data_IF_906708479736
#
_entry.id   IF_906708479736
#
_cell.length_a   1.000
_cell.length_b   1.000
_cell.length_c   1.000
_cell.angle_alpha   90.00
_cell.angle_beta   90.00
_cell.angle_gamma   90.00
#
_symmetry.space_group_name_H-M   'P 1'
#
loop_
_entity.id
_entity.type
_entity.pdbx_description
1 polymer ?
#
# COMPACT_ATOMS: atom_id res chain seq x y z
N UNK A 1 -18.48 50.09 8.20
CA UNK A 1 -17.06 49.01 7.42
C UNK A 1 -17.13 48.17 7.98
N UNK A 2 -17.15 47.13 9.18
CA UNK A 2 -16.67 46.04 9.80
C UNK A 2 -18.15 45.30 9.84
N UNK A 3 -18.86 45.64 9.39
CA UNK A 3 -20.10 44.83 9.84
C UNK A 3 -20.73 43.47 9.10
N UNK A 4 -20.48 43.62 7.31
CA UNK A 4 -20.86 42.93 6.54
C UNK A 4 -20.39 41.53 5.85
N UNK A 5 -19.77 41.04 6.45
CA UNK A 5 -18.59 39.78 5.80
C UNK A 5 -18.90 38.89 6.57
N UNK A 6 -20.24 39.10 7.06
CA UNK A 6 -20.92 37.76 8.04
C UNK A 6 -22.00 36.47 7.19
N UNK A 7 -22.11 36.90 5.99
CA UNK A 7 -23.57 36.29 5.12
C UNK A 7 -22.85 35.91 3.87
N UNK A 8 -22.00 35.02 3.26
CA UNK A 8 -21.07 34.37 2.41
C UNK A 8 -21.41 32.74 3.26
N UNK A 9 -21.51 31.52 2.61
CA UNK A 9 -21.55 30.37 3.22
C UNK A 9 -22.36 29.51 4.33
N UNK A 10 -23.06 29.00 4.01
CA UNK A 10 -23.68 28.07 5.01
C UNK A 10 -22.76 26.66 5.22
N UNK A 11 -21.84 26.81 6.10
CA UNK A 11 -21.21 25.64 6.21
C UNK A 11 -21.97 25.08 7.30
N UNK A 12 -22.43 24.10 5.90
CA UNK A 12 -23.11 22.95 6.76
C UNK A 12 -21.95 21.91 7.32
N UNK A 13 -21.21 22.28 8.54
CA UNK A 13 -20.07 22.05 8.72
C UNK A 13 -20.18 20.73 9.20
N UNK A 14 -21.28 19.76 9.30
CA UNK A 14 -21.68 18.32 10.09
C UNK A 14 -21.40 17.23 9.21
N UNK A 15 -21.15 17.42 7.64
CA UNK A 15 -20.60 16.74 6.68
C UNK A 15 -19.05 16.35 6.72
N UNK A 16 -18.46 17.25 7.24
CA UNK A 16 -16.98 17.28 7.15
C UNK A 16 -16.41 17.33 8.39
N UNK A 17 -17.03 16.79 9.72
CA UNK A 17 -16.38 16.66 10.69
C UNK A 17 -16.14 15.20 11.27
N UNK A 18 -14.99 15.11 11.08
CA UNK A 18 -14.05 14.23 11.71
C UNK A 18 -13.86 14.37 13.15
N UNK A 19 -13.99 12.95 13.58
CA UNK A 19 -13.52 13.24 15.35
C UNK A 19 -12.24 12.89 15.26
N UNK A 20 -11.57 13.67 16.23
CA UNK A 20 -10.29 14.00 16.49
C UNK A 20 -9.73 12.39 17.02
N UNK A 21 -10.68 12.14 17.78
CA UNK A 21 -9.93 10.64 18.78
C UNK A 21 -10.11 9.44 17.91
N UNK A 22 -11.06 9.44 16.66
CA UNK A 22 -10.98 8.66 15.77
C UNK A 22 -9.94 8.93 14.54
N UNK A 23 -9.30 9.82 14.69
CA UNK A 23 -8.84 9.68 13.87
C UNK A 23 -7.14 9.71 13.90
N UNK A 24 -7.04 10.37 15.08
CA UNK A 24 -5.57 9.41 16.29
C UNK A 24 -5.92 8.09 16.00
N UNK A 25 -6.94 7.43 16.75
CA UNK A 25 -6.67 5.62 16.98
C UNK A 25 -7.14 5.19 15.07
N UNK A 26 -7.44 5.84 14.33
CA UNK A 26 -7.04 5.14 12.75
C UNK A 26 -5.79 5.55 12.04
N UNK A 27 -5.20 6.21 12.67
CA UNK A 27 -3.73 6.59 12.29
C UNK A 27 -2.65 5.67 13.17
N UNK A 28 -3.06 5.57 14.55
CA UNK A 28 -2.27 4.44 15.09
C UNK A 28 -2.24 3.18 14.48
N UNK A 29 -3.61 3.38 14.08
CA UNK A 29 -3.66 1.50 13.67
C UNK A 29 -2.99 1.19 12.48
N UNK A 30 -3.50 1.99 11.37
CA UNK A 30 -3.12 1.55 10.01
C UNK A 30 -1.50 1.98 9.28
N UNK A 31 -1.29 3.42 10.27
CA UNK A 31 0.12 4.22 9.87
C UNK A 31 -0.31 5.33 8.38
N UNK A 32 -1.48 5.34 7.65
CA UNK A 32 -1.66 6.19 6.57
C UNK A 32 -1.39 7.70 7.17
N UNK A 33 -1.08 8.74 5.89
CA UNK A 33 -1.11 9.92 6.24
C UNK A 33 -2.70 11.24 7.04
N UNK A 34 -2.02 11.57 7.57
CA UNK A 34 -3.30 12.44 8.53
C UNK A 34 -4.59 12.66 7.20
N UNK A 35 -4.45 13.00 6.24
CA UNK A 35 -4.83 13.39 5.01
C UNK A 35 -6.31 12.39 4.31
N UNK A 36 -5.27 11.33 4.37
CA UNK A 36 -5.92 9.87 3.68
C UNK A 36 -6.91 9.43 5.37
N UNK A 37 -6.48 9.10 6.47
CA UNK A 37 -7.12 8.72 7.65
C UNK A 37 -8.44 10.13 7.98
N UNK A 38 -8.55 11.08 7.51
CA UNK A 38 -9.36 12.18 7.98
C UNK A 38 -10.55 11.89 6.30
N UNK A 39 -10.01 12.18 5.63
CA UNK A 39 -10.92 11.66 4.20
C UNK A 39 -11.58 10.20 4.44
N UNK A 40 -10.89 9.29 4.68
CA UNK A 40 -11.58 8.31 4.83
C UNK A 40 -12.60 8.29 6.30
N UNK A 41 -12.22 8.80 7.16
CA UNK A 41 -13.27 9.11 8.46
C UNK A 41 -14.73 9.68 8.23
N UNK A 42 -14.40 10.63 6.94
CA UNK A 42 -15.17 11.85 6.57
C UNK A 42 -16.10 11.40 5.44
N UNK A 43 -16.10 10.31 4.64
CA UNK A 43 -16.88 9.67 3.94
C UNK A 43 -17.12 8.30 4.59
N UNK A 44 -17.18 8.01 5.71
CA UNK A 44 -17.77 6.97 6.30
C UNK A 44 -18.29 7.26 7.36
N UNK A 45 -19.05 8.04 7.73
CA UNK A 45 -19.25 9.01 9.00
C UNK A 45 -18.77 8.52 10.29
N UNK A 46 -17.47 8.63 10.47
CA UNK A 46 -16.23 8.27 11.37
C UNK A 46 -16.25 6.89 11.83
N UNK A 47 -17.23 6.33 10.60
CA UNK A 47 -17.24 4.46 10.89
C UNK A 47 -15.04 4.04 10.86
N UNK A 48 -15.37 3.49 11.70
CA UNK A 48 -13.49 3.12 11.78
C UNK A 48 -13.33 1.90 11.27
N UNK A 49 -14.06 1.10 10.78
CA UNK A 49 -14.22 -0.29 10.38
C UNK A 49 -14.01 -0.18 8.58
N UNK A 50 -15.46 0.47 8.38
CA UNK A 50 -15.31 1.05 7.36
C UNK A 50 -14.09 2.05 6.64
N UNK A 51 -13.99 3.35 6.83
CA UNK A 51 -12.56 4.04 7.08
C UNK A 51 -11.37 3.02 6.75
N UNK A 52 -11.15 2.22 7.68
CA UNK A 52 -9.69 0.93 7.43
C UNK A 52 -10.03 0.77 6.25
N UNK A 53 -10.93 -0.68 5.76
CA UNK A 53 -11.40 -1.21 4.62
C UNK A 53 -11.50 -0.20 3.41
N UNK A 54 -11.56 0.92 3.48
CA UNK A 54 -11.72 1.94 2.68
C UNK A 54 -10.18 2.58 2.62
N UNK A 55 -8.85 2.70 3.76
CA UNK A 55 -8.13 2.44 3.55
C UNK A 55 -7.20 1.45 2.76
N UNK A 56 -7.38 0.58 2.79
CA UNK A 56 -6.95 -0.86 2.45
C UNK A 56 -7.17 -0.58 0.88
N UNK A 57 -8.51 -0.67 0.67
CA UNK A 57 -8.91 -0.71 -0.72
C UNK A 57 -8.04 0.94 -1.40
N UNK A 58 -7.81 1.45 -1.49
CA UNK A 58 -7.19 2.84 -1.92
C UNK A 58 -5.74 2.74 -1.93
N UNK A 59 -5.41 1.68 -0.91
CA UNK A 59 -3.64 1.19 -1.03
C UNK A 59 -3.21 0.12 -2.47
N UNK A 60 -4.18 -0.42 -2.31
CA UNK A 60 -4.28 -1.77 -3.12
C UNK A 60 -4.39 -0.46 -4.94
N UNK A 61 -5.32 0.38 -5.01
CA UNK A 61 -5.52 0.58 -6.36
C UNK A 61 -4.18 2.02 -6.60
N UNK A 62 -3.62 2.21 -5.67
CA UNK A 62 -2.43 2.97 -6.03
C UNK A 62 -1.69 2.15 -5.71
N UNK A 63 -0.85 1.11 -5.27
CA UNK A 63 -0.29 0.68 -5.52
C UNK A 63 0.13 -0.40 -6.59
N UNK A 64 -1.27 -0.86 -6.81
CA UNK A 64 -1.15 -1.44 -8.77
C UNK A 64 -1.12 0.02 -9.63
N UNK A 65 -1.81 1.12 -9.64
CA UNK A 65 -0.97 2.57 -10.83
C UNK A 65 0.39 2.70 -10.18
N UNK A 66 1.05 2.72 -9.43
CA UNK A 66 2.74 2.90 -8.96
C UNK A 66 3.42 1.86 -9.68
N UNK A 67 3.13 0.53 -9.38
CA UNK A 67 3.69 -0.75 -9.82
C UNK A 67 3.60 -0.59 -11.64
N UNK A 68 2.41 -0.51 -12.14
CA UNK A 68 2.29 0.02 -13.45
C UNK A 68 3.39 1.08 -13.77
N UNK A 69 3.73 2.24 -13.35
CA UNK A 69 4.54 3.52 -13.57
C UNK A 69 6.23 2.69 -13.57
N UNK A 70 6.65 1.76 -12.57
CA UNK A 70 7.51 1.23 -12.50
C UNK A 70 8.21 0.25 -13.13
N UNK A 71 7.48 -0.84 -13.68
CA UNK A 71 7.74 -1.63 -14.81
C UNK A 71 8.79 -1.06 -15.81
N UNK A 72 9.31 -0.49 -16.36
CA UNK A 72 10.63 -0.34 -16.83
C UNK A 72 12.10 0.29 -16.48
N UNK A 73 12.23 -0.25 -14.98
CA UNK A 73 13.31 -0.03 -14.47
C UNK A 73 14.25 -1.02 -14.54
N UNK A 74 15.08 -1.33 -15.24
CA UNK A 74 15.71 -2.75 -15.95
C UNK A 74 17.21 -2.28 -15.15
N UNK A 75 17.72 -3.24 -14.36
CA UNK A 75 19.31 -2.86 -13.70
C UNK A 75 20.14 -4.65 -13.96
N UNK A 76 21.20 -4.34 -14.60
CA UNK A 76 21.98 -5.09 -15.12
C UNK A 76 22.23 -6.56 -13.99
N UNK A 77 21.83 -7.71 -14.54
CA UNK A 77 22.24 -9.00 -13.53
C UNK A 77 22.24 -9.21 -11.96
N UNK A 78 20.66 -9.15 -11.63
CA UNK A 78 21.04 -10.08 -10.40
C UNK A 78 19.26 -11.63 -10.68
N UNK A 79 19.79 -12.63 -9.71
CA UNK A 79 18.58 -13.31 -9.31
C UNK A 79 17.60 -12.92 -9.21
N UNK A 80 17.30 -12.17 -8.23
CA UNK A 80 15.96 -11.53 -7.72
C UNK A 80 16.15 -9.95 -7.67
N UNK A 81 15.56 -9.45 -8.31
CA UNK A 81 15.38 -7.55 -8.11
C UNK A 81 13.91 -6.88 -7.73
N UNK A 82 14.43 -6.67 -6.16
CA UNK A 82 13.03 -5.74 -5.23
C UNK A 82 13.10 -4.17 -5.87
N UNK A 83 13.00 -3.66 -6.37
CA UNK A 83 12.62 -2.16 -6.26
C UNK A 83 11.58 -1.33 -5.17
N UNK A 84 12.67 -0.25 -4.98
CA UNK A 84 11.83 0.99 -4.18
C UNK A 84 12.28 2.07 -4.88
N UNK A 85 11.21 3.22 -3.97
CA UNK A 85 11.46 4.51 -4.99
C UNK A 85 12.53 5.27 -4.58
N UNK A 86 12.99 5.30 -3.28
CA UNK A 86 13.69 6.17 -2.27
C UNK A 86 14.99 5.01 -1.63
N UNK A 87 16.34 5.73 -1.68
CA UNK A 87 17.20 4.81 -0.66
C UNK A 87 16.74 4.83 0.52
N UNK A 88 15.96 5.63 1.58
CA UNK A 88 15.47 5.51 3.02
C UNK A 88 14.52 3.99 3.09
N UNK A 89 14.01 3.60 1.74
CA UNK A 89 13.13 2.42 1.84
C UNK A 89 13.85 1.31 1.82
N UNK A 90 14.88 1.50 1.29
CA UNK A 90 16.03 0.27 1.10
C UNK A 90 16.67 -0.29 2.74
N UNK A 91 16.66 1.19 3.10
CA UNK A 91 17.19 0.96 4.41
C UNK A 91 16.58 0.70 5.57
N UNK A 92 15.08 0.54 5.42
CA UNK A 92 14.58 -0.10 5.80
C UNK A 92 14.57 -1.26 6.31
N UNK A 93 14.16 -1.79 7.92
CA UNK A 93 14.20 -3.23 8.26
C UNK A 93 13.18 -3.85 7.99
N UNK A 94 11.92 -3.20 7.90
CA UNK A 94 10.63 -3.97 7.28
C UNK A 94 10.76 -4.12 5.98
N UNK A 95 11.37 -3.24 5.12
CA UNK A 95 11.40 -3.26 3.80
C UNK A 95 12.51 -4.72 4.07
N UNK A 96 13.78 -4.92 3.96
CA UNK A 96 14.69 -5.71 4.17
C UNK A 96 13.59 -7.16 4.42
N UNK A 97 12.75 -7.42 5.75
CA UNK A 97 12.20 -8.50 6.08
C UNK A 97 11.44 -9.02 4.38
N UNK A 98 10.74 -8.16 4.36
CA UNK A 98 9.80 -8.62 2.73
C UNK A 98 10.98 -9.05 1.61
N UNK A 99 11.70 -8.57 1.82
CA UNK A 99 13.05 -8.87 0.35
C UNK A 99 13.41 -9.88 0.69
N UNK A 100 14.18 -10.31 1.81
CA UNK A 100 14.29 -11.53 2.42
C UNK A 100 13.07 -12.54 2.35
N UNK A 101 11.66 -12.43 2.75
CA UNK A 101 10.98 -13.71 2.67
C UNK A 101 10.53 -13.58 1.22
N UNK A 102 10.57 -12.86 0.03
CA UNK A 102 10.23 -12.82 -0.92
C UNK A 102 11.01 -13.67 -1.56
N UNK A 103 12.40 -13.65 -1.37
CA UNK A 103 13.27 -14.40 -1.96
C UNK A 103 13.81 -15.54 -1.21
N UNK A 104 13.04 -15.79 -0.07
CA UNK A 104 13.33 -17.35 0.73
C UNK A 104 11.88 -18.04 -0.08
N UNK A 105 10.67 -17.46 -0.08
CA UNK A 105 9.46 -18.10 -1.05
C UNK A 105 10.00 -18.36 -2.10
N UNK A 106 10.47 -17.26 -2.96
CA UNK A 106 11.25 -18.02 -4.09
C UNK A 106 11.54 -18.94 -4.69
N UNK A 107 12.50 -19.27 -3.85
CA UNK A 107 13.84 -20.38 -3.55
C UNK A 107 13.34 -21.76 -2.99
N UNK A 108 12.09 -21.75 -2.07
CA UNK A 108 11.31 -22.95 -1.64
C UNK A 108 10.34 -23.56 -3.41
N UNK A 109 9.88 -22.22 -3.79
CA UNK A 109 9.13 -22.66 -4.57
C UNK A 109 9.56 -23.53 -6.23
N UNK A 110 11.05 -23.05 -6.16
CA UNK A 110 12.35 -23.47 -7.25
C UNK A 110 12.31 -25.25 -6.83
N UNK A 111 12.52 -25.14 -5.32
CA UNK A 111 13.47 -26.39 -5.00
C UNK A 111 11.78 -27.23 -5.18
N UNK A 112 10.80 -26.68 -4.83
CA UNK A 112 9.53 -28.10 -4.75
C UNK A 112 9.21 -28.26 -6.57
N UNK A 113 9.98 -27.75 -7.34
CA UNK A 113 9.37 -27.47 -8.77
C UNK A 113 10.66 -27.85 -9.59
N UNK A 114 11.56 -28.45 -9.21
CA UNK A 114 12.49 -28.80 -10.03
C UNK A 114 12.07 -29.78 -10.86
N UNK A 115 12.11 -30.01 -12.07
CA UNK A 115 12.65 -30.63 -13.16
C UNK A 115 13.84 -30.36 -13.86
N UNK A 116 14.95 -31.43 -13.94
CA UNK A 116 15.87 -31.14 -14.60
C UNK A 116 15.72 -30.87 -15.84
N UNK A 117 16.23 -29.50 -16.80
CA UNK A 117 16.09 -28.96 -17.81
C UNK A 117 17.09 -27.63 -17.25
N UNK A 118 18.03 -27.64 -18.23
CA UNK A 118 19.01 -26.71 -18.29
C UNK A 118 18.66 -25.62 -18.55
N UNK A 119 17.41 -25.46 -19.00
CA UNK A 119 16.68 -24.09 -19.82
C UNK A 119 16.37 -23.20 -18.94
N UNK A 120 16.51 -21.77 -19.06
CA UNK A 120 16.00 -20.94 -17.98
C UNK A 120 14.54 -20.48 -18.83
N UNK A 121 13.58 -21.10 -17.44
CA UNK A 121 12.15 -20.82 -17.80
C UNK A 121 12.11 -19.42 -17.06
N UNK A 122 11.32 -18.90 -17.62
CA UNK A 122 10.47 -17.52 -17.12
C UNK A 122 9.04 -18.01 -16.85
N UNK A 123 8.67 -18.03 -15.04
CA UNK A 123 7.59 -18.44 -14.61
C UNK A 123 7.26 -16.65 -14.01
N UNK A 124 5.80 -16.61 -14.62
CA UNK A 124 4.32 -15.66 -14.71
C UNK A 124 3.77 -15.85 -13.69
N UNK A 125 4.09 -15.38 -12.18
CA UNK A 125 3.21 -15.85 -11.21
C UNK A 125 2.13 -14.58 -11.27
N UNK A 126 0.42 -14.77 -11.56
CA UNK A 126 -0.14 -13.62 -11.29
C UNK A 126 -0.69 -13.99 -9.52
N UNK A 127 -1.62 -12.86 -9.32
CA UNK A 127 -1.88 -12.73 -7.94
C UNK A 127 -2.67 -14.01 -7.24
N UNK A 128 -3.29 -14.63 -7.54
CA UNK A 128 -3.94 -15.82 -7.64
C UNK A 128 -3.26 -17.15 -6.97
N UNK A 129 -2.24 -16.98 -7.89
CA UNK A 129 -1.06 -18.13 -7.95
C UNK A 129 -0.05 -17.38 -6.86
N UNK A 130 0.35 -16.51 -6.57
CA UNK A 130 0.91 -15.45 -5.35
C UNK A 130 0.52 -15.76 -4.12
N UNK A 131 -1.05 -16.16 -4.09
CA UNK A 131 -1.49 -16.15 -2.64
C UNK A 131 -1.77 -17.48 -2.34
N UNK A 132 -1.14 -18.61 -3.13
CA UNK A 132 -1.33 -20.15 -3.04
C UNK A 132 0.38 -20.26 -2.78
N UNK A 133 1.25 -19.46 -3.03
CA UNK A 133 2.92 -20.04 -2.24
C UNK A 133 2.68 -20.17 -0.78
N UNK A 134 3.14 -20.94 0.17
CA UNK A 134 3.35 -20.77 1.24
C UNK A 134 4.03 -20.08 1.89
N UNK A 135 3.58 -19.21 3.23
CA UNK A 135 4.33 -18.05 3.66
C UNK A 135 4.91 -19.17 5.15
#
# INVERSE_FOLDING_TARGET
PQQEYRQIFPLNSDKYRCQKSLLATLRKKTGYTFANCKKALEMHDNNLNEAEAWLKEQAQALGWSKATKLEGRQTARSTHEVNCETDFVARNKEFQKIVEETTNTCLEYVKSHQKSQDVITKICLDTEQLKKLKS
#
